data_IF_948438317981
#
_entry.id   IF_948438317981
#
_cell.length_a   1.000
_cell.length_b   1.000
_cell.length_c   1.000
_cell.angle_alpha   90.00
_cell.angle_beta   90.00
_cell.angle_gamma   90.00
#
_symmetry.space_group_name_H-M   'P 1'
#
loop_
_entity.id
_entity.type
_entity.pdbx_description
1 polymer ?
#
# COMPACT_ATOMS: atom_id res chain seq x y z
N UNK A 1 -13.61 1.52 13.32
CA UNK A 1 -12.91 0.38 13.56
C UNK A 1 -12.19 -0.11 12.71
N UNK A 2 -10.98 -0.45 12.68
CA UNK A 2 -10.17 -0.65 11.47
C UNK A 2 -10.38 -1.50 10.04
N UNK A 3 -11.78 -1.92 9.96
CA UNK A 3 -12.01 -3.19 9.20
C UNK A 3 -13.09 -2.28 8.28
N UNK A 4 -13.90 -1.20 9.13
CA UNK A 4 -14.71 -0.60 8.02
C UNK A 4 -13.58 0.99 7.64
N UNK A 5 -12.71 1.38 8.56
CA UNK A 5 -11.42 2.34 7.63
C UNK A 5 -10.68 1.57 6.40
N UNK A 6 -10.40 0.14 6.25
CA UNK A 6 -9.72 -0.02 5.28
C UNK A 6 -10.63 -0.42 4.73
N UNK A 7 -12.12 -0.77 4.53
CA UNK A 7 -13.00 -1.04 3.36
C UNK A 7 -13.46 0.37 2.54
N UNK A 8 -13.24 1.41 3.39
CA UNK A 8 -13.36 3.08 2.88
C UNK A 8 -12.53 3.24 2.09
N UNK A 9 -11.26 2.87 2.72
CA UNK A 9 -9.70 3.50 1.86
C UNK A 9 -9.78 2.21 0.95
N UNK A 10 -10.01 1.37 0.31
CA UNK A 10 -9.70 0.51 -0.19
C UNK A 10 -10.71 1.07 -1.34
N UNK A 11 -12.41 1.10 -1.02
CA UNK A 11 -13.34 1.72 -1.80
C UNK A 11 -13.05 2.92 -2.79
N UNK A 12 -12.07 4.25 -1.91
CA UNK A 12 -12.08 5.24 -2.19
C UNK A 12 -10.90 5.18 -3.57
N UNK A 13 -9.74 4.13 -2.89
CA UNK A 13 -8.85 3.56 -3.58
C UNK A 13 -9.27 3.86 -5.08
N UNK A 14 -10.38 2.60 -5.19
CA UNK A 14 -10.71 1.81 -6.42
C UNK A 14 -11.03 2.72 -7.24
N UNK A 15 -11.99 3.42 -6.72
CA UNK A 15 -13.25 4.36 -7.56
C UNK A 15 -12.15 5.74 -7.97
N UNK A 16 -11.14 5.90 -7.25
CA UNK A 16 -9.78 7.08 -7.84
C UNK A 16 -9.22 6.88 -8.75
N UNK A 17 -9.00 5.39 -8.54
CA UNK A 17 -7.87 5.02 -9.81
C UNK A 17 -8.24 4.67 -10.88
N UNK A 18 -10.17 4.00 -11.09
CA UNK A 18 -10.45 3.77 -11.91
C UNK A 18 -11.11 4.68 -12.88
N UNK A 19 -11.49 6.27 -12.39
CA UNK A 19 -11.79 7.80 -12.57
C UNK A 19 -10.32 8.00 -13.10
N UNK A 20 -9.32 7.97 -12.51
CA UNK A 20 -7.87 8.69 -13.03
C UNK A 20 -7.70 7.89 -14.47
N UNK A 21 -7.93 6.71 -14.57
CA UNK A 21 -7.38 5.91 -15.63
C UNK A 21 -8.24 6.13 -16.75
N UNK A 22 -9.60 6.08 -16.45
CA UNK A 22 -10.77 6.62 -17.18
C UNK A 22 -10.48 8.33 -18.41
N UNK A 23 -9.34 9.19 -17.11
CA UNK A 23 -8.82 10.49 -17.84
C UNK A 23 -7.60 10.11 -18.64
N UNK A 24 -6.99 8.94 -19.17
CA UNK A 24 -6.08 8.35 -19.25
C UNK A 24 -4.51 8.49 -18.60
N UNK A 25 -4.88 8.43 -17.29
CA UNK A 25 -3.84 8.38 -16.63
C UNK A 25 -3.35 7.14 -16.64
N UNK A 26 -1.97 6.89 -16.74
CA UNK A 26 -0.92 5.40 -16.60
C UNK A 26 -0.74 4.72 -15.72
N UNK A 27 -1.59 3.94 -15.03
CA UNK A 27 -1.62 3.53 -13.43
C UNK A 27 -0.42 2.63 -13.43
N UNK A 28 0.51 2.02 -14.56
CA UNK A 28 1.40 1.09 -14.10
C UNK A 28 2.78 1.93 -13.86
N UNK A 29 2.55 3.10 -13.28
CA UNK A 29 3.96 4.19 -12.49
C UNK A 29 4.01 4.39 -11.73
N UNK A 30 4.90 4.20 -11.01
CA UNK A 30 5.06 4.48 -9.40
C UNK A 30 4.48 6.45 -9.22
N UNK A 31 4.73 6.69 -10.29
CA UNK A 31 5.14 8.28 -10.72
C UNK A 31 2.97 8.59 -10.19
N UNK A 32 2.04 8.00 -11.01
CA UNK A 32 0.61 7.88 -11.11
C UNK A 32 -0.14 7.23 -9.73
N UNK A 33 0.66 6.30 -9.39
CA UNK A 33 0.31 4.88 -8.56
C UNK A 33 0.73 4.62 -7.26
N UNK A 34 0.17 4.86 -6.63
CA UNK A 34 1.22 4.67 -5.19
C UNK A 34 0.80 3.51 -4.05
N UNK A 35 0.42 2.32 -5.13
CA UNK A 35 -0.03 0.90 -4.40
C UNK A 35 -0.43 0.11 -5.48
N UNK A 36 1.18 -1.10 -5.05
CA UNK A 36 1.29 -2.35 -5.90
C UNK A 36 -0.20 -2.92 -6.69
N UNK A 37 -1.30 -2.72 -5.79
CA UNK A 37 -2.90 -2.79 -6.67
C UNK A 37 -3.08 -2.06 -7.65
N UNK A 38 -2.70 -1.08 -7.88
CA UNK A 38 -2.77 -0.11 -8.83
C UNK A 38 -2.04 -0.43 -10.07
N UNK A 39 -0.93 -0.94 -9.89
CA UNK A 39 -0.03 -0.63 -10.83
C UNK A 39 -0.03 -2.56 -11.16
N UNK A 40 -0.82 -3.59 -10.29
CA UNK A 40 -0.93 -4.76 -10.85
C UNK A 40 -2.07 -4.94 -11.97
N UNK A 41 -3.18 -4.45 -11.10
CA UNK A 41 -3.99 -4.08 -11.97
C UNK A 41 -4.76 -3.57 -13.24
N UNK A 42 -3.87 -2.31 -13.12
CA UNK A 42 -4.07 -1.36 -14.64
C UNK A 42 -3.41 -2.36 -15.85
N UNK A 43 -2.42 -2.71 -15.86
CA UNK A 43 -1.90 -3.78 -17.44
C UNK A 43 -2.83 -4.81 -17.68
N UNK A 44 -3.34 -5.67 -16.67
CA UNK A 44 -4.63 -6.06 -16.54
C UNK A 44 -5.58 -5.99 -17.27
N UNK A 45 -6.27 -4.90 -16.58
CA UNK A 45 -7.45 -3.78 -16.97
C UNK A 45 -7.33 -3.47 -18.31
N UNK A 46 -6.13 -2.89 -18.98
CA UNK A 46 -6.23 -1.68 -20.17
C UNK A 46 -5.95 -2.93 -21.38
N UNK A 47 -5.45 -3.58 -20.88
CA UNK A 47 -4.80 -4.91 -22.05
C UNK A 47 -5.76 -6.02 -22.43
N UNK A 48 -6.65 -6.24 -21.52
CA UNK A 48 -7.63 -7.45 -21.33
C UNK A 48 -8.99 -6.84 -20.91
N UNK A 49 -8.96 -6.09 -19.50
CA UNK A 49 -10.60 -6.27 -19.61
C UNK A 49 -11.16 -4.95 -20.53
N UNK A 50 -10.36 -3.97 -20.70
CA UNK A 50 -11.03 -2.77 -21.43
C UNK A 50 -11.37 -3.30 -22.47
N UNK A 51 -11.01 -3.86 -23.85
CA UNK A 51 -10.68 -4.13 -25.08
C UNK A 51 -12.25 -4.98 -24.91
N UNK A 52 -12.55 -6.24 -23.97
CA UNK A 52 -13.02 -7.68 -23.52
C UNK A 52 -14.84 -7.06 -23.12
N UNK A 53 -14.61 -6.00 -22.18
CA UNK A 53 -15.47 -5.46 -21.41
C UNK A 53 -16.11 -3.93 -21.86
N UNK A 54 -15.51 -3.47 -22.17
CA UNK A 54 -15.75 -1.95 -22.60
C UNK A 54 -15.92 -1.10 -21.05
N UNK A 55 -17.48 -0.48 -21.21
CA UNK A 55 -17.68 0.27 -19.97
C UNK A 55 -18.01 -0.72 -18.73
N UNK A 56 -17.88 -2.11 -18.41
CA UNK A 56 -18.32 -3.36 -17.89
C UNK A 56 -17.31 -3.15 -17.11
N UNK A 57 -15.72 -2.89 -17.63
CA UNK A 57 -14.53 -3.05 -17.60
C UNK A 57 -14.44 -2.31 -15.96
N UNK A 58 -14.71 -1.16 -15.67
CA UNK A 58 -14.58 -0.19 -14.62
C UNK A 58 -14.91 -0.46 -13.52
N UNK A 59 -15.98 -1.46 -12.93
CA UNK A 59 -16.40 -1.99 -11.84
C UNK A 59 -15.47 -2.98 -11.42
N UNK A 60 -15.54 -3.70 -12.52
CA UNK A 60 -14.58 -5.25 -12.56
C UNK A 60 -13.19 -4.94 -12.11
N UNK A 61 -12.30 -3.64 -12.57
CA UNK A 61 -11.11 -3.62 -11.53
C UNK A 61 -11.30 -2.77 -10.58
N UNK A 62 -12.45 -2.00 -10.08
CA UNK A 62 -12.69 -1.47 -9.27
C UNK A 62 -12.76 -2.88 -8.00
N UNK A 63 -13.52 -4.25 -8.27
CA UNK A 63 -13.39 -5.07 -7.52
C UNK A 63 -12.05 -6.39 -7.29
N UNK A 64 -11.16 -5.59 -8.00
CA UNK A 64 -9.98 -6.49 -8.58
C UNK A 64 -8.78 -5.69 -7.46
N UNK A 65 -9.07 -4.36 -7.78
CA UNK A 65 -7.71 -3.31 -6.83
C UNK A 65 -8.64 -3.71 -4.90
N UNK A 66 -9.43 -3.53 -4.66
CA UNK A 66 -10.39 -3.92 -3.47
C UNK A 66 -9.69 -5.12 -3.16
N UNK A 67 -9.66 -6.44 -3.98
CA UNK A 67 -9.44 -7.79 -3.40
C UNK A 67 -8.07 -7.89 -3.07
N UNK A 68 -6.79 -7.35 -4.26
CA UNK A 68 -5.67 -7.34 -3.81
C UNK A 68 -5.31 -6.51 -2.80
N UNK A 69 -5.95 -5.95 -2.28
CA UNK A 69 -5.92 -4.72 -1.35
C UNK A 69 -5.88 -5.44 -0.02
N UNK A 70 -7.03 -6.57 -0.11
CA UNK A 70 -7.32 -7.59 0.98
C UNK A 70 -6.43 -8.39 1.12
N UNK A 71 -5.43 -9.07 -0.31
CA UNK A 71 -4.43 -9.94 -0.06
C UNK A 71 -3.33 -9.00 0.45
N UNK A 72 -2.83 -8.20 -0.19
CA UNK A 72 -1.68 -7.47 0.44
C UNK A 72 -1.75 -7.17 1.79
N UNK A 73 -2.98 -6.74 2.42
CA UNK A 73 -3.26 -6.36 3.99
C UNK A 73 -2.94 -7.84 4.72
N UNK A 74 -3.64 -9.27 4.38
CA UNK A 74 -3.46 -10.48 5.14
C UNK A 74 -2.27 -10.41 4.67
N UNK A 75 -1.26 -10.52 3.91
CA UNK A 75 -0.08 -10.94 3.88
C UNK A 75 0.41 -10.26 4.63
N UNK A 76 0.84 -9.01 4.29
CA UNK A 76 1.38 -7.84 5.14
C UNK A 76 1.35 -7.22 6.48
N UNK A 77 0.22 -7.52 7.03
CA UNK A 77 -0.16 -7.78 8.48
C UNK A 77 1.20 -8.31 9.72
N UNK A 78 0.77 -9.47 8.92
CA UNK A 78 1.76 -10.26 9.90
C UNK A 78 2.81 -10.25 9.91
N UNK A 79 3.33 -10.32 8.44
CA UNK A 79 4.75 -9.86 8.01
C UNK A 79 5.51 -8.64 8.94
N UNK A 80 4.83 -7.58 9.02
CA UNK A 80 5.02 -6.73 9.67
C UNK A 80 5.17 -6.49 11.17
N UNK A 81 4.13 -7.71 11.95
CA UNK A 81 4.10 -7.80 13.23
C UNK A 81 5.07 -8.66 13.33
N UNK A 82 5.56 -9.73 12.76
CA UNK A 82 6.71 -10.39 13.33
C UNK A 82 7.91 -9.33 12.83
N UNK A 83 7.98 -8.81 11.87
CA UNK A 83 9.35 -8.37 11.44
C UNK A 83 9.31 -7.47 13.14
N UNK A 84 8.29 -6.72 13.48
CA UNK A 84 8.58 -6.08 14.77
C UNK A 84 9.01 -6.27 16.09
N UNK A 85 8.46 -7.98 16.23
CA UNK A 85 8.47 -8.94 16.86
C UNK A 85 10.14 -9.30 17.52
N UNK A 86 10.58 -9.37 16.33
CA UNK A 86 11.94 -9.36 16.02
C UNK A 86 13.22 -8.47 16.43
N UNK A 87 12.11 -7.44 16.02
CA UNK A 87 13.27 -6.02 16.19
C UNK A 87 13.09 -5.45 17.93
N UNK A 88 12.79 -6.78 18.67
CA UNK A 88 12.39 -6.08 20.16
C UNK A 88 11.18 -5.31 20.92
N UNK A 89 10.49 -5.92 20.01
CA UNK A 89 9.67 -5.11 20.41
C UNK A 89 8.40 -6.07 21.53
N UNK A 90 7.96 -5.28 22.17
CA UNK A 90 7.42 -5.75 23.73
C UNK A 90 5.97 -6.71 22.99
N UNK A 91 5.71 -8.15 23.42
CA UNK A 91 4.92 -8.81 23.54
C UNK A 91 3.82 -7.93 23.94
N UNK A 92 2.71 -7.87 23.11
CA UNK A 92 0.99 -7.39 23.69
C UNK A 92 -0.02 -8.38 23.08
N UNK A 93 -0.57 -8.33 24.26
CA UNK A 93 -2.17 -9.41 24.02
C UNK A 93 -2.69 -8.83 22.48
N UNK A 94 -2.77 -7.57 22.35
CA UNK A 94 -3.50 -7.26 21.04
C UNK A 94 -2.52 -6.59 19.84
N UNK A 95 -1.40 -7.28 19.98
CA UNK A 95 -0.05 -6.46 18.54
C UNK A 95 -0.43 -7.02 17.50
N UNK A 96 -1.21 -7.75 17.39
CA UNK A 96 -1.47 -8.04 15.52
C UNK A 96 -2.56 -6.84 15.39
N UNK A 97 -3.54 -7.02 15.78
CA UNK A 97 -4.77 -5.50 15.83
C UNK A 97 -3.82 -4.27 15.83
N UNK A 98 -2.74 -4.05 16.11
CA UNK A 98 -2.29 -2.80 16.21
C UNK A 98 -1.45 -2.80 14.87
N UNK A 99 -0.60 -3.89 14.50
CA UNK A 99 -0.53 -4.11 13.19
C UNK A 99 -0.59 -3.42 12.34
N UNK A 100 -2.21 -4.55 12.23
CA UNK A 100 -3.38 -4.27 11.01
C UNK A 100 -3.50 -2.28 11.27
N UNK A 101 -3.90 -2.20 12.24
CA UNK A 101 -4.12 -0.47 12.83
C UNK A 101 -2.77 0.47 11.86
N UNK A 102 -1.33 0.64 11.70
CA UNK A 102 -0.72 0.85 11.41
C UNK A 102 -0.69 0.20 9.78
N UNK A 103 -0.84 -0.68 9.65
CA UNK A 103 -0.94 -0.81 8.36
C UNK A 103 -1.75 0.29 7.13
N UNK A 104 -3.51 0.07 7.86
CA UNK A 104 -4.48 0.80 7.42
C UNK A 104 -3.90 1.95 7.64
N UNK A 105 -3.64 2.66 8.58
CA UNK A 105 -3.70 4.05 8.70
C UNK A 105 -2.72 4.61 8.17
N UNK A 106 -1.35 3.81 7.75
CA UNK A 106 -0.57 4.35 6.71
C UNK A 106 -0.75 4.36 5.05
N UNK A 107 -2.19 3.44 4.61
CA UNK A 107 -2.21 3.72 3.75
C UNK A 107 -3.09 4.58 3.17
N UNK A 108 -3.18 5.80 4.44
CA UNK A 108 -3.94 7.09 4.10
C UNK A 108 -3.82 7.67 3.25
N UNK A 109 -2.56 8.16 3.22
CA UNK A 109 -2.14 9.39 2.39
C UNK A 109 -2.45 8.75 0.57
N UNK A 110 -1.73 7.41 0.46
CA UNK A 110 -1.88 6.65 -0.80
C UNK A 110 -3.74 6.62 -1.05
N UNK A 111 -4.16 7.10 -0.29
CA UNK A 111 -6.39 7.40 -0.74
C UNK A 111 -6.33 8.53 -0.82
N UNK A 112 -5.38 9.70 -0.55
CA UNK A 112 -6.05 10.59 -1.40
C UNK A 112 -5.11 11.48 -2.61
N UNK A 113 -4.08 11.01 -2.63
CA UNK A 113 -3.31 11.22 -4.19
C UNK A 113 -3.04 10.19 -4.73
N UNK A 114 -2.83 9.06 -4.33
CA UNK A 114 -2.34 8.09 -4.60
C UNK A 114 -2.43 7.17 -6.73
N UNK A 115 -3.35 8.24 -6.56
CA UNK A 115 -4.15 7.77 -8.47
C UNK A 115 -3.93 8.99 -9.25
N UNK A 116 -3.25 10.27 -8.51
CA UNK A 116 -3.01 11.25 -8.87
C UNK A 116 -1.54 11.56 -9.54
N UNK A 117 -1.48 12.46 -10.36
CA UNK A 117 -0.24 12.38 -11.57
C UNK A 117 1.08 13.01 -10.41
N UNK A 118 2.06 12.33 -10.66
CA UNK A 118 3.19 12.73 -9.93
C UNK A 118 3.19 12.82 -7.89
N UNK A 119 1.97 12.40 -7.45
CA UNK A 119 1.76 12.34 -6.09
C UNK A 119 1.81 11.10 -6.21
N UNK A 120 1.15 9.98 -7.02
CA UNK A 120 0.81 8.62 -6.37
C UNK A 120 3.08 8.26 -5.65
N UNK A 121 3.77 9.11 -5.80
CA UNK A 121 5.34 8.22 -6.14
C UNK A 121 5.54 8.72 -4.24
N UNK A 122 4.90 10.14 -4.27
CA UNK A 122 5.29 10.98 -3.17
C UNK A 122 4.56 10.39 -2.01
N UNK A 123 2.96 10.15 -2.38
CA UNK A 123 2.01 9.40 -1.37
C UNK A 123 2.63 7.87 -1.03
N UNK A 124 2.86 7.57 -1.99
CA UNK A 124 3.64 5.78 -1.90
C UNK A 124 4.54 5.87 -0.49
N UNK A 125 5.18 6.93 -0.43
CA UNK A 125 6.89 7.41 -0.11
C UNK A 125 6.48 7.69 1.56
N UNK A 126 5.34 8.53 1.76
CA UNK A 126 4.46 9.23 3.10
C UNK A 126 3.70 7.84 3.59
N UNK A 127 3.21 7.18 2.32
CA UNK A 127 2.55 5.38 3.14
C UNK A 127 3.53 4.94 3.78
N UNK A 128 4.52 4.17 2.70
CA UNK A 128 5.33 3.87 3.67
C UNK A 128 5.86 3.91 5.10
N UNK A 129 6.56 5.21 4.91
CA UNK A 129 7.14 6.12 6.02
C UNK A 129 6.30 6.12 7.31
N UNK A 130 4.64 6.37 7.54
CA UNK A 130 3.56 6.15 8.17
C UNK A 130 3.52 4.82 8.72
N UNK A 131 3.46 3.62 7.61
CA UNK A 131 3.58 2.30 8.70
C UNK A 131 4.51 2.07 8.84
N UNK A 132 5.44 2.35 8.51
CA UNK A 132 6.94 1.57 9.65
C UNK A 132 7.71 2.33 10.27
N UNK A 133 6.50 3.84 10.79
CA UNK A 133 7.09 4.61 11.75
C UNK A 133 6.26 3.87 12.86
N UNK A 134 4.89 4.27 12.31
CA UNK A 134 4.13 4.06 12.87
C UNK A 134 3.67 2.65 13.83
N UNK A 135 3.73 2.00 12.45
CA UNK A 135 4.21 0.57 13.15
C UNK A 135 4.01 -0.48 14.37
N UNK A 136 5.53 0.08 14.18
CA UNK A 136 6.61 0.00 15.69
C UNK A 136 6.35 0.35 17.01
N UNK A 137 6.09 2.43 16.62
CA UNK A 137 5.49 2.97 17.74
C UNK A 137 4.48 2.30 18.43
N UNK A 138 3.17 1.90 17.75
CA UNK A 138 1.83 1.68 18.38
C UNK A 138 1.85 0.19 18.15
N UNK A 139 2.37 -0.52 17.55
CA UNK A 139 2.15 -2.31 17.74
C UNK A 139 3.14 -3.07 18.81
N UNK A 140 4.18 -2.45 19.08
CA UNK A 140 5.35 -3.09 19.72
C UNK A 140 5.87 -1.92 21.30
N UNK A 141 5.26 -0.29 21.30
CA UNK A 141 5.78 0.43 21.59
C UNK A 141 7.63 0.34 21.30
N UNK A 142 7.94 0.47 20.29
CA UNK A 142 9.45 0.12 19.81
C UNK A 142 9.82 1.28 19.80
N UNK A 143 10.37 1.96 20.71
CA UNK A 143 10.98 3.47 20.78
C UNK A 143 12.37 3.26 20.76
N UNK A 144 13.22 2.39 20.22
CA UNK A 144 14.69 1.85 20.00
C UNK A 144 15.08 2.65 18.78
N UNK A 145 16.52 3.04 18.65
CA UNK A 145 16.68 3.93 17.65
C UNK A 145 17.47 2.63 16.59
N UNK A 146 17.41 1.57 16.99
CA UNK A 146 18.22 0.51 15.99
C UNK A 146 16.72 -0.19 14.89
N UNK A 147 15.74 0.05 15.94
CA UNK A 147 14.72 -1.27 14.98
C UNK A 147 14.11 0.55 13.93
N UNK A 148 14.10 1.97 14.06
CA UNK A 148 13.53 2.76 13.23
C UNK A 148 14.94 2.62 11.78
N UNK A 149 16.74 2.49 12.72
CA UNK A 149 17.33 2.41 11.45
C UNK A 149 17.59 1.30 10.40
N UNK A 150 16.95 0.14 11.29
CA UNK A 150 16.76 -1.10 10.31
C UNK A 150 15.71 -1.01 9.25
N UNK A 151 14.95 -0.04 9.10
CA UNK A 151 13.84 -0.02 9.03
C UNK A 151 14.02 1.57 7.45
N UNK A 152 14.79 1.97 8.27
CA UNK A 152 15.14 2.93 7.03
C UNK A 152 16.24 2.30 6.06
N UNK A 153 17.24 1.46 6.31
CA UNK A 153 18.78 0.84 5.96
C UNK A 153 17.79 -0.31 4.85
N UNK A 154 16.82 -1.14 5.62
CA UNK A 154 16.12 -1.79 4.26
C UNK A 154 15.55 -0.55 3.27
N UNK A 155 14.73 0.19 3.29
CA UNK A 155 13.25 1.15 2.82
C UNK A 155 15.13 1.49 1.68
N UNK A 156 16.05 2.18 2.33
CA UNK A 156 17.13 2.72 1.63
C UNK A 156 17.62 1.91 0.78
N UNK A 157 18.06 0.50 1.16
CA UNK A 157 18.30 -0.45 0.37
C UNK A 157 17.27 -1.05 -1.23
N UNK A 158 15.91 -1.26 -0.69
CA UNK A 158 15.12 -1.36 -1.82
C UNK A 158 14.87 -0.35 -2.76
N UNK A 159 15.20 0.95 -2.11
CA UNK A 159 14.81 2.10 -3.37
C UNK A 159 16.23 2.04 -4.12
N UNK A 160 17.40 1.56 -3.47
CA UNK A 160 18.65 1.77 -4.60
C UNK A 160 18.67 0.63 -4.97
N UNK A 161 17.80 -0.73 -5.25
CA UNK A 161 18.12 -1.65 -5.86
C UNK A 161 16.86 -1.50 -7.16
N UNK A 162 15.81 -0.71 -6.58
CA UNK A 162 14.81 -0.28 -7.69
C UNK A 162 15.30 0.23 -8.49
N UNK A 163 16.45 1.67 -8.41
CA UNK A 163 17.00 2.51 -9.05
C UNK A 163 17.85 1.75 -9.93
N UNK A 164 18.57 0.41 -9.29
CA UNK A 164 19.18 0.31 -9.97
C UNK A 164 18.50 -1.39 -11.03
N UNK A 165 17.31 -0.90 -11.21
CA UNK A 165 16.73 -1.86 -12.36
C UNK A 165 17.18 -3.01 -11.92
N UNK A 166 17.21 -3.59 -10.36
CA UNK A 166 17.91 -4.67 -10.09
C UNK A 166 16.31 -5.64 -9.50
N UNK A 167 15.33 -5.02 -9.20
CA UNK A 167 14.15 -5.27 -8.28
C UNK A 167 12.85 -5.79 -9.64
N UNK A 168 13.53 -6.01 -10.74
CA UNK A 168 12.51 -6.51 -11.80
C UNK A 168 13.24 -7.52 -12.49
#
# INVERSE_FOLDING_TARGET
MPLIHWTLLAVWLSLGSVIAWSFGVNGATPLNSSLGAQMDVFPYWKDTLLPQMGWFSYPVAMGLIILEMLIITAIFTPLIYVVFRFLSGSAQPNGMLHAFQGFVYGLTPAAFGGFLPVAGLITGVFATLLQFQRGPSITLQNRKLGSYLLVVLFLAYAIYKYWNGSLI
#
